data_IF_750005034319
#
_entry.id   IF_750005034319
#
_cell.length_a   1.000
_cell.length_b   1.000
_cell.length_c   1.000
_cell.angle_alpha   90.00
_cell.angle_beta   90.00
_cell.angle_gamma   90.00
#
_symmetry.space_group_name_H-M   'P 1'
#
loop_
_entity.id
_entity.type
_entity.pdbx_description
1 polymer ?
#
# COMPACT_ATOMS: atom_id res chain seq x y z
N UNK A 1 22.66 -14.44 16.57
CA UNK A 1 22.12 -14.49 15.35
C UNK A 1 22.10 -12.31 15.34
N UNK A 2 22.01 -11.67 14.16
CA UNK A 2 21.90 -9.88 14.54
C UNK A 2 20.71 -9.55 15.28
N UNK A 3 19.88 -10.43 14.83
CA UNK A 3 18.00 -10.06 16.47
C UNK A 3 18.48 -10.14 17.56
N UNK A 4 19.31 -11.09 18.25
CA UNK A 4 19.64 -11.38 19.66
C UNK A 4 20.48 -10.27 19.92
N UNK A 5 21.32 -9.34 19.10
CA UNK A 5 22.14 -8.38 19.95
C UNK A 5 21.21 -7.54 19.76
N UNK A 6 20.67 -7.37 18.69
CA UNK A 6 19.59 -6.01 19.02
C UNK A 6 18.15 -5.68 19.87
N UNK A 7 17.79 -6.99 19.94
CA UNK A 7 16.27 -7.48 21.20
C UNK A 7 16.69 -8.72 21.87
N UNK A 8 17.48 -8.44 22.94
CA UNK A 8 17.27 -10.25 23.45
C UNK A 8 16.24 -10.84 24.44
N UNK A 9 15.63 -9.68 24.90
CA UNK A 9 14.17 -9.82 25.71
C UNK A 9 13.12 -10.15 24.74
N UNK A 10 12.87 -9.71 23.86
CA UNK A 10 12.32 -10.41 22.41
C UNK A 10 11.49 -11.85 22.33
N UNK A 11 11.02 -12.09 22.44
CA UNK A 11 10.54 -13.74 21.73
C UNK A 11 10.20 -13.57 20.28
N UNK A 12 10.96 -14.56 19.71
CA UNK A 12 10.79 -14.87 17.91
C UNK A 12 10.17 -15.98 17.63
N UNK A 13 9.12 -15.63 16.94
CA UNK A 13 8.38 -16.97 16.22
C UNK A 13 8.98 -16.66 14.58
N UNK A 14 9.70 -17.74 14.20
CA UNK A 14 9.96 -17.93 12.48
C UNK A 14 8.20 -18.78 12.13
N UNK A 15 7.90 -18.00 11.10
CA UNK A 15 6.43 -18.00 10.51
C UNK A 15 7.07 -18.20 8.63
N UNK A 16 6.06 -19.00 8.12
CA UNK A 16 5.94 -19.16 7.12
C UNK A 16 4.74 -18.39 6.01
N UNK A 17 4.89 -17.50 5.78
CA UNK A 17 3.35 -16.99 4.85
C UNK A 17 2.06 -16.91 6.15
N UNK A 18 2.68 -15.80 7.22
CA UNK A 18 1.37 -15.22 8.31
C UNK A 18 1.01 -16.47 8.68
N UNK A 19 1.70 -17.94 8.55
CA UNK A 19 1.26 -19.08 9.56
C UNK A 19 2.31 -18.96 11.32
N UNK A 20 1.56 -18.46 11.83
CA UNK A 20 1.39 -18.06 13.57
C UNK A 20 -0.44 -18.66 13.88
N UNK A 21 0.08 -18.83 15.41
CA UNK A 21 -0.37 -19.14 16.42
C UNK A 21 -0.85 -17.85 16.57
N UNK A 22 -2.49 -18.03 17.02
CA UNK A 22 -3.24 -16.17 17.21
C UNK A 22 -3.01 -16.10 18.77
N UNK A 23 -2.79 -16.94 19.47
CA UNK A 23 -2.15 -16.82 21.05
C UNK A 23 -0.78 -16.16 20.85
N UNK A 24 0.25 -16.25 20.31
CA UNK A 24 1.13 -15.38 20.15
C UNK A 24 1.53 -14.36 19.60
N UNK A 25 0.46 -13.86 19.05
CA UNK A 25 0.39 -12.29 18.35
C UNK A 25 -0.87 -11.70 19.22
N UNK A 26 -2.04 -12.06 18.94
CA UNK A 26 -2.88 -11.62 20.14
C UNK A 26 -2.47 -11.84 21.52
N UNK A 27 -3.27 -10.73 22.75
CA UNK A 27 -2.91 -11.19 24.29
C UNK A 27 -1.84 -11.19 24.68
N UNK A 28 -0.80 -10.84 23.99
CA UNK A 28 0.99 -11.40 24.25
C UNK A 28 0.91 -10.68 25.70
N UNK A 29 -0.22 -9.70 26.40
CA UNK A 29 0.39 -8.52 27.16
C UNK A 29 1.47 -8.26 27.39
N UNK A 30 2.17 -7.73 26.27
CA UNK A 30 3.40 -6.95 26.15
C UNK A 30 3.06 -5.58 26.36
N UNK A 31 2.32 -4.98 26.78
CA UNK A 31 1.81 -3.34 27.42
C UNK A 31 0.95 -3.67 28.30
N UNK A 32 1.28 -5.00 29.68
CA UNK A 32 0.66 -4.75 31.00
C UNK A 32 1.58 -3.56 31.70
N UNK A 33 0.57 -2.85 31.92
CA UNK A 33 1.06 -1.42 32.94
C UNK A 33 1.76 -1.82 34.30
N UNK A 34 1.07 -2.46 35.13
CA UNK A 34 2.19 -3.69 36.13
C UNK A 34 3.44 -3.47 35.44
N UNK A 35 3.43 -4.07 34.52
CA UNK A 35 5.03 -4.85 33.71
C UNK A 35 6.08 -3.48 33.98
N UNK A 36 4.91 -2.42 33.02
CA UNK A 36 6.22 -1.37 32.45
C UNK A 36 6.29 -0.27 33.90
N UNK A 37 5.52 -0.68 34.75
CA UNK A 37 5.74 0.41 36.08
C UNK A 37 7.23 0.21 36.87
N UNK A 38 7.37 -1.33 36.36
CA UNK A 38 8.86 -1.56 36.81
C UNK A 38 10.09 -1.07 36.05
N UNK A 39 9.76 -0.81 34.78
CA UNK A 39 11.34 -0.87 33.47
C UNK A 39 11.02 0.46 33.64
N UNK A 40 10.40 1.68 33.88
CA UNK A 40 10.61 2.67 33.52
C UNK A 40 10.69 3.78 34.94
N UNK A 41 11.19 4.25 35.09
CA UNK A 41 11.43 5.41 36.53
C UNK A 41 11.07 6.46 36.04
N UNK A 42 11.73 6.77 34.31
CA UNK A 42 11.31 8.25 33.87
C UNK A 42 10.34 8.20 33.17
N UNK A 43 9.38 8.95 33.00
CA UNK A 43 8.02 8.98 32.70
C UNK A 43 8.43 8.99 31.12
N UNK A 44 7.00 7.97 30.32
CA UNK A 44 7.10 8.20 28.97
C UNK A 44 6.69 9.35 28.53
N UNK A 45 6.51 10.35 27.96
CA UNK A 45 5.92 11.41 27.40
C UNK A 45 5.50 11.16 25.93
N UNK A 46 4.74 9.92 25.73
CA UNK A 46 3.94 9.41 24.65
C UNK A 46 2.86 10.62 24.48
N UNK A 47 3.38 11.52 24.13
CA UNK A 47 2.75 12.48 23.31
C UNK A 47 2.90 11.82 21.59
N UNK A 48 1.53 11.58 21.28
CA UNK A 48 1.15 10.62 20.06
C UNK A 48 1.52 12.15 18.95
N UNK A 49 2.56 11.78 19.02
CA UNK A 49 3.05 12.92 17.77
C UNK A 49 2.27 12.10 16.20
N UNK A 50 1.02 12.70 16.18
CA UNK A 50 0.87 12.57 14.78
C UNK A 50 1.34 13.47 13.92
N UNK A 51 2.14 12.60 12.38
CA UNK A 51 2.96 13.93 12.15
C UNK A 51 1.84 13.91 10.66
N UNK A 52 0.94 15.30 10.89
CA UNK A 52 0.02 15.85 10.52
C UNK A 52 0.71 15.88 8.60
N UNK A 53 1.52 15.43 8.02
CA UNK A 53 2.74 15.31 6.82
C UNK A 53 2.28 14.35 6.13
N UNK A 54 1.99 13.22 7.10
CA UNK A 54 1.55 11.81 6.41
C UNK A 54 0.00 12.18 6.16
N UNK A 55 -0.28 11.76 4.99
CA UNK A 55 -1.72 11.85 3.85
C UNK A 55 -2.14 9.98 3.08
N UNK A 56 -3.12 10.39 2.90
CA UNK A 56 -3.97 8.86 2.13
C UNK A 56 -4.43 9.47 0.90
N UNK A 57 -4.02 9.59 -0.13
CA UNK A 57 -5.24 9.97 -1.50
C UNK A 57 -5.48 8.16 -2.19
N UNK A 58 -6.61 8.75 -2.38
CA UNK A 58 -7.22 7.56 -3.31
C UNK A 58 -7.87 8.28 -4.48
N UNK A 59 -7.41 7.86 -5.84
CA UNK A 59 -7.84 7.41 -6.92
C UNK A 59 -8.67 6.80 -7.50
N UNK A 60 -9.58 7.22 -8.51
CA UNK A 60 -10.67 6.41 -9.00
C UNK A 60 -10.57 6.89 -10.40
N UNK A 61 -10.95 5.87 -11.01
CA UNK A 61 -11.19 6.03 -12.58
C UNK A 61 -11.98 4.62 -13.23
N UNK A 62 -13.03 5.46 -13.69
CA UNK A 62 -13.86 4.09 -14.50
C UNK A 62 -13.73 3.80 -15.79
N UNK A 63 -12.85 4.67 -17.00
CA UNK A 63 -12.23 4.20 -17.92
C UNK A 63 -11.10 2.98 -17.65
N UNK A 64 -11.05 2.59 -18.94
CA UNK A 64 -9.65 1.47 -18.65
C UNK A 64 -8.46 2.43 -18.76
N UNK A 65 -7.29 1.61 -18.70
CA UNK A 65 -6.24 2.18 -18.58
C UNK A 65 -5.21 1.78 -19.21
N UNK A 66 -4.16 2.31 -19.68
CA UNK A 66 -3.13 1.75 -20.75
C UNK A 66 -2.20 1.37 -19.42
N UNK A 67 -1.76 -0.32 -20.05
CA UNK A 67 -1.00 -0.53 -18.70
C UNK A 67 0.71 -0.15 -18.97
N UNK A 68 0.83 0.45 -20.08
CA UNK A 68 2.22 0.73 -20.82
C UNK A 68 2.50 2.47 -20.18
N UNK A 69 1.24 3.10 -20.20
CA UNK A 69 1.21 4.61 -19.90
C UNK A 69 1.64 3.90 -18.49
N UNK A 70 0.69 3.66 -17.44
CA UNK A 70 0.71 3.47 -15.82
C UNK A 70 1.69 2.82 -15.65
N UNK A 71 2.86 1.94 -15.92
CA UNK A 71 4.06 1.39 -15.79
C UNK A 71 4.92 2.37 -16.16
N UNK A 72 5.23 3.15 -17.24
CA UNK A 72 6.20 4.53 -17.43
C UNK A 72 5.79 5.50 -15.77
N UNK A 73 4.91 5.99 -15.74
CA UNK A 73 4.35 6.43 -14.59
C UNK A 73 4.85 6.32 -13.55
N UNK A 74 4.36 5.29 -12.97
CA UNK A 74 4.94 4.69 -11.82
C UNK A 74 6.64 4.29 -11.44
N UNK A 75 7.02 4.08 -12.69
CA UNK A 75 8.72 4.08 -12.56
C UNK A 75 8.94 5.86 -12.33
N UNK A 76 8.43 6.87 -13.13
CA UNK A 76 8.82 8.26 -12.66
C UNK A 76 8.77 8.39 -11.29
N UNK A 77 7.11 8.20 -10.86
CA UNK A 77 6.64 8.93 -9.84
C UNK A 77 7.48 7.90 -8.32
N UNK A 78 7.93 6.88 -8.60
CA UNK A 78 9.35 5.94 -7.58
C UNK A 78 10.24 6.80 -7.83
N UNK A 79 10.69 6.81 -8.45
CA UNK A 79 12.14 7.78 -8.75
C UNK A 79 12.13 9.12 -8.33
N UNK A 80 11.30 9.71 -8.63
CA UNK A 80 11.09 10.93 -7.75
C UNK A 80 10.53 11.42 -6.15
N UNK A 81 9.46 10.78 -5.63
CA UNK A 81 9.12 10.87 -4.93
C UNK A 81 8.89 9.24 -3.39
N UNK A 82 9.31 8.01 -4.15
CA UNK A 82 9.95 7.31 -3.89
C UNK A 82 10.08 7.30 -1.98
N UNK A 83 10.73 8.19 -1.68
CA UNK A 83 11.26 8.42 -0.08
C UNK A 83 9.94 8.69 0.69
N UNK A 84 8.87 9.31 -0.41
CA UNK A 84 7.71 10.35 0.17
C UNK A 84 6.47 9.22 0.07
N UNK A 85 6.76 7.85 -0.89
CA UNK A 85 6.00 7.37 -1.06
C UNK A 85 6.20 5.84 0.29
N UNK A 86 5.26 5.79 1.33
CA UNK A 86 5.67 4.96 2.07
C UNK A 86 4.94 3.08 1.42
N UNK A 87 3.68 3.67 1.36
CA UNK A 87 2.85 2.40 0.91
C UNK A 87 1.88 2.66 -0.45
N UNK A 88 1.56 2.12 -1.42
CA UNK A 88 0.41 1.83 -2.53
C UNK A 88 -0.05 0.88 -2.94
N UNK A 89 -0.96 1.06 -3.04
CA UNK A 89 -1.62 -0.35 -3.81
C UNK A 89 -3.08 -0.11 -4.89
N UNK A 90 -3.30 -1.02 -5.76
CA UNK A 90 -4.57 -0.76 -7.03
C UNK A 90 -4.62 -1.62 -7.10
N UNK A 91 -6.45 -1.74 -7.45
CA UNK A 91 -7.00 -2.52 -8.11
C UNK A 91 -7.16 -1.49 -9.57
N UNK A 92 -6.45 -2.27 -11.00
CA UNK A 92 -6.81 -1.43 -12.02
C UNK A 92 -7.19 -2.34 -13.65
N UNK A 93 -8.44 -1.80 -14.20
CA UNK A 93 -9.26 -1.79 -15.05
C UNK A 93 -8.51 -1.73 -16.45
N UNK A 94 -8.03 -2.31 -16.51
CA UNK A 94 -6.69 -2.20 -17.62
C UNK A 94 -7.30 -2.70 -19.21
N UNK A 95 -7.10 -1.95 -20.35
CA UNK A 95 -7.61 -2.06 -21.54
C UNK A 95 -7.03 -3.65 -22.14
N UNK A 96 -8.11 -3.81 -22.65
CA UNK A 96 -8.29 -5.66 -23.21
C UNK A 96 -7.54 -6.80 -22.48
N UNK A 97 -7.63 -6.43 -20.99
CA UNK A 97 -7.73 -7.54 -20.05
C UNK A 97 -9.10 -7.81 -19.42
N UNK A 98 -9.37 -8.80 -19.24
CA UNK A 98 -10.71 -9.45 -19.02
C UNK A 98 -10.36 -9.89 -17.24
N UNK A 99 -8.90 -9.58 -16.82
CA UNK A 99 -8.48 -9.69 -15.22
C UNK A 99 -8.13 -8.44 -15.04
N UNK A 100 -8.95 -8.44 -13.34
CA UNK A 100 -7.86 -7.34 -12.78
C UNK A 100 -6.43 -7.39 -12.28
N UNK A 101 -5.68 -6.49 -12.38
CA UNK A 101 -4.53 -5.71 -12.52
C UNK A 101 -4.45 -5.51 -11.45
N UNK A 102 -3.59 -6.43 -9.81
CA UNK A 102 -3.36 -5.73 -8.85
C UNK A 102 -2.30 -5.10 -8.78
N UNK A 103 -1.73 -4.02 -8.26
CA UNK A 103 -0.60 -3.04 -7.92
C UNK A 103 -0.42 -3.00 -6.74
N UNK A 104 0.84 -3.00 -6.19
CA UNK A 104 0.96 -3.10 -4.89
C UNK A 104 2.69 -2.74 -4.71
N UNK A 105 3.28 -1.56 -3.98
CA UNK A 105 4.24 -1.23 -3.98
C UNK A 105 4.92 -0.84 -2.16
N UNK A 106 5.95 -0.60 -1.66
CA UNK A 106 6.12 -0.04 -0.60
C UNK A 106 7.61 0.59 -0.92
N UNK A 107 7.81 2.02 -0.63
CA UNK A 107 8.97 2.67 -0.84
C UNK A 107 9.55 2.51 -2.82
N UNK A 108 10.43 1.79 -2.94
CA UNK A 108 11.02 2.12 -3.97
C UNK A 108 10.65 1.16 -4.89
N UNK A 109 10.45 0.04 -4.44
CA UNK A 109 9.71 -1.56 -4.49
C UNK A 109 8.45 -1.22 -5.45
N UNK A 110 8.20 -2.10 -6.44
CA UNK A 110 6.54 -2.41 -6.88
C UNK A 110 6.61 -3.49 -7.58
N UNK A 111 5.16 -3.87 -7.72
CA UNK A 111 5.04 -5.22 -8.53
C UNK A 111 3.62 -5.33 -8.85
N UNK A 112 3.12 -5.53 -9.98
CA UNK A 112 2.15 -5.84 -10.47
C UNK A 112 2.15 -7.39 -11.03
N UNK A 113 0.54 -7.58 -10.77
CA UNK A 113 0.22 -8.58 -11.25
C UNK A 113 -1.33 -8.99 -11.65
N UNK A 114 -1.82 -9.90 -12.32
CA UNK A 114 -3.06 -9.97 -12.92
C UNK A 114 -3.77 -11.13 -12.10
N UNK A 115 -4.66 -10.46 -11.24
CA UNK A 115 -5.56 -12.16 -10.24
C UNK A 115 -7.04 -11.94 -10.59
N UNK A 116 -7.87 -12.62 -10.30
CA UNK A 116 -9.10 -13.02 -10.62
C UNK A 116 -9.70 -11.93 -11.83
N UNK A 117 -10.85 -12.70 -12.31
CA UNK A 117 -11.46 -12.16 -13.26
C UNK A 117 -12.31 -11.41 -12.69
N UNK A 118 -12.50 -9.52 -13.80
CA UNK A 118 -13.69 -9.23 -13.44
C UNK A 118 -15.23 -10.11 -13.82
N UNK A 119 -16.33 -9.77 -12.64
CA UNK A 119 -17.67 -10.42 -12.87
C UNK A 119 -18.39 -9.64 -13.60
N UNK A 120 -19.01 -10.30 -14.59
CA UNK A 120 -19.87 -9.71 -15.53
C UNK A 120 -20.30 -8.54 -15.08
N UNK A 121 -21.26 -8.53 -13.56
CA UNK A 121 -21.88 -8.22 -12.89
C UNK A 121 -21.02 -6.68 -11.79
N UNK A 122 -19.64 -7.02 -12.27
CA UNK A 122 -19.03 -5.82 -11.68
C UNK A 122 -18.90 -4.56 -12.65
N UNK A 123 -18.85 -3.27 -12.10
CA UNK A 123 -18.59 -2.42 -12.66
C UNK A 123 -17.12 -2.33 -12.40
N UNK A 124 -16.28 -2.16 -13.93
CA UNK A 124 -15.04 -2.08 -13.44
C UNK A 124 -14.43 -0.77 -13.42
N UNK A 125 -13.37 -0.86 -12.03
CA UNK A 125 -13.51 0.45 -11.55
C UNK A 125 -12.04 0.28 -11.50
N UNK A 126 -11.20 1.38 -11.36
CA UNK A 126 -9.73 1.65 -11.69
C UNK A 126 -9.51 2.12 -9.89
N UNK A 127 -8.74 1.88 -8.81
CA UNK A 127 -8.99 2.36 -7.34
C UNK A 127 -7.25 2.18 -7.19
N UNK A 128 -6.69 3.49 -6.63
CA UNK A 128 -5.36 3.66 -6.23
C UNK A 128 -5.58 4.06 -5.11
N UNK A 129 -5.14 3.52 -3.99
CA UNK A 129 -4.85 4.29 -2.98
C UNK A 129 -2.95 4.45 -2.60
N UNK A 130 -2.24 5.93 -2.15
CA UNK A 130 -1.40 6.27 -1.90
C UNK A 130 -1.35 6.58 -0.11
N UNK A 131 0.22 6.30 0.35
CA UNK A 131 -0.05 6.37 1.53
C UNK A 131 1.49 7.02 1.90
N UNK A 132 1.33 8.22 2.14
CA UNK A 132 3.34 9.34 2.12
C UNK A 132 3.15 10.10 2.69
N UNK A 133 4.11 11.53 2.57
CA UNK A 133 4.45 12.27 3.26
C UNK A 133 4.21 13.45 1.79
N UNK A 134 3.38 14.54 2.27
CA UNK A 134 3.10 15.75 1.16
C UNK A 134 3.29 15.26 -0.47
N UNK A 135 2.08 14.58 -0.28
CA UNK A 135 1.19 14.45 -1.27
C UNK A 135 0.58 15.13 -2.23
N UNK A 136 0.85 15.41 -3.24
CA UNK A 136 -0.07 16.57 -3.90
C UNK A 136 -1.04 16.09 -4.71
N UNK A 137 -2.23 15.94 -4.41
CA UNK A 137 -3.29 15.19 -5.03
C UNK A 137 -3.55 15.71 -6.43
N UNK A 138 -3.64 17.08 -6.86
CA UNK A 138 -4.00 17.69 -7.83
C UNK A 138 -2.72 17.13 -8.87
N UNK A 139 -1.92 17.43 -8.69
CA UNK A 139 -0.58 16.35 -9.72
C UNK A 139 -0.59 14.99 -10.00
N UNK A 140 -0.97 14.37 -8.69
CA UNK A 140 -0.84 12.90 -8.57
C UNK A 140 -2.28 12.66 -9.97
N UNK A 141 -3.41 12.63 -9.51
CA UNK A 141 -4.98 13.06 -10.73
C UNK A 141 -4.64 13.06 -11.74
N UNK A 142 -3.93 14.27 -11.68
CA UNK A 142 -3.96 14.91 -13.26
C UNK A 142 -3.01 13.35 -13.69
N UNK A 143 -1.42 13.22 -13.67
CA UNK A 143 -0.84 12.26 -13.84
C UNK A 143 -1.49 11.26 -14.19
N UNK A 144 -2.38 10.33 -13.18
CA UNK A 144 -3.09 9.32 -13.53
C UNK A 144 -4.43 9.32 -14.83
N UNK A 145 -4.58 10.60 -14.67
CA UNK A 145 -5.59 10.53 -15.80
C UNK A 145 -4.60 10.53 -17.49
N UNK A 146 -3.31 11.16 -17.26
CA UNK A 146 -3.01 10.94 -18.88
C UNK A 146 -2.89 9.16 -19.06
N UNK A 147 -2.88 8.33 -18.14
CA UNK A 147 -2.86 6.96 -18.31
C UNK A 147 -4.34 6.35 -18.64
N UNK A 148 -5.16 6.86 -18.81
CA UNK A 148 -6.48 6.33 -19.51
C UNK A 148 -6.40 6.23 -20.88
N UNK A 149 -6.47 4.93 -21.24
CA UNK A 149 -6.74 4.64 -22.39
C UNK A 149 -7.66 5.34 -23.84
N UNK A 150 -6.28 5.42 -24.77
CA UNK A 150 -7.51 6.54 -25.68
C UNK A 150 -8.57 6.07 -26.75
N UNK A 151 -8.37 4.51 -26.45
CA UNK A 151 -9.02 3.46 -27.17
C UNK A 151 -10.68 3.28 -27.07
N UNK A 152 -11.29 4.32 -27.87
CA UNK A 152 -12.80 4.35 -27.95
C UNK A 152 -13.09 2.87 -28.03
N UNK A 153 -13.60 2.10 -26.62
CA UNK A 153 -14.29 0.97 -26.60
C UNK A 153 -15.93 0.72 -27.82
N UNK A 154 -15.76 0.25 -28.68
CA UNK A 154 -16.75 -0.17 -29.33
C UNK A 154 -17.41 -0.96 -28.91
N UNK A 155 -18.60 -0.65 -28.44
CA UNK A 155 -19.74 -1.77 -28.14
C UNK A 155 -19.70 -2.83 -29.02
N UNK A 156 -19.06 -3.84 -28.58
CA UNK A 156 -19.75 -4.81 -29.35
C UNK A 156 -21.10 -4.86 -29.65
N UNK A 157 -21.95 -5.55 -30.85
CA UNK A 157 -23.13 -5.15 -31.37
C UNK A 157 -23.83 -6.49 -30.97
#
# INVERSE_FOLDING_TARGET
MRLEKMNPTATKYVCLNSQIDLRNVLNIYSFDLNEKLRLNANGINAKDHHDESISSLLLKETRPLDLRKLNLWFSYLVQIQGENLYRYKGVLNIEGKDKRYIFQGVHMLFAGEEKGNWREEDTRISELVFIGKNLNKEKLTRQFRRCISEKIFKSKP
#
